data_IF_374344293465
#
_entry.id   IF_374344293465
#
_cell.length_a   1.000
_cell.length_b   1.000
_cell.length_c   1.000
_cell.angle_alpha   90.00
_cell.angle_beta   90.00
_cell.angle_gamma   90.00
#
_symmetry.space_group_name_H-M   'P 1'
#
loop_
_entity.id
_entity.type
_entity.pdbx_description
1 polymer ?
#
# COMPACT_ATOMS: atom_id res chain seq x y z
N UNK A 1 11.12 41.20 0.93
CA UNK A 1 10.04 40.26 0.71
C UNK A 1 10.48 38.82 1.43
N UNK A 2 9.27 38.88 1.38
CA UNK A 2 8.51 37.80 2.31
C UNK A 2 8.86 36.36 1.47
N UNK A 3 9.90 35.79 1.27
CA UNK A 3 9.96 34.28 0.72
C UNK A 3 9.41 33.02 1.48
N UNK A 4 7.79 33.28 1.53
CA UNK A 4 7.53 32.25 2.57
C UNK A 4 7.36 30.60 1.62
N UNK A 5 8.59 29.97 1.90
CA UNK A 5 8.82 28.46 1.42
C UNK A 5 7.12 27.98 1.50
N UNK A 6 6.81 27.88 2.37
CA UNK A 6 5.61 26.87 2.54
C UNK A 6 4.71 28.18 3.39
N UNK A 7 3.02 28.61 2.62
CA UNK A 7 1.57 28.84 3.44
C UNK A 7 0.89 27.80 3.56
N UNK A 8 0.24 27.39 4.28
CA UNK A 8 -0.50 26.33 4.93
C UNK A 8 -2.21 26.87 4.22
N UNK A 9 -2.62 28.56 4.38
CA UNK A 9 -3.92 28.73 3.44
C UNK A 9 -3.70 28.94 2.16
N UNK A 10 -2.74 28.81 1.54
CA UNK A 10 -2.04 28.03 0.49
C UNK A 10 -2.36 27.18 -0.46
N UNK A 11 -1.78 26.17 0.87
CA UNK A 11 -1.57 24.50 0.64
C UNK A 11 -3.22 24.28 0.80
N UNK A 12 -3.98 24.70 1.69
CA UNK A 12 -5.74 23.75 1.96
C UNK A 12 -6.20 24.04 0.58
N UNK A 13 -5.64 25.66 0.33
CA UNK A 13 -6.97 26.06 -1.55
C UNK A 13 -6.38 25.53 -2.34
N UNK A 14 -5.09 24.86 -2.63
CA UNK A 14 -4.40 23.68 -3.52
C UNK A 14 -5.13 22.76 -3.22
N UNK A 15 -5.31 21.65 -1.92
CA UNK A 15 -5.43 20.51 -1.66
C UNK A 15 -7.42 20.67 -2.40
N UNK A 16 -8.10 21.65 -1.79
CA UNK A 16 -9.23 21.58 -2.17
C UNK A 16 -9.34 21.36 -3.43
N UNK A 17 -8.79 22.49 -4.38
CA UNK A 17 -8.86 22.53 -5.53
C UNK A 17 -8.46 21.24 -6.22
N UNK A 18 -7.62 20.53 -6.42
CA UNK A 18 -7.16 19.54 -6.60
C UNK A 18 -8.37 18.43 -6.61
N UNK A 19 -9.03 18.18 -5.32
CA UNK A 19 -9.66 17.38 -5.14
C UNK A 19 -11.38 17.77 -5.40
N UNK A 20 -11.18 19.00 -5.61
CA UNK A 20 -12.60 19.20 -6.40
C UNK A 20 -12.52 19.09 -7.80
N UNK A 21 -11.44 19.32 -8.49
CA UNK A 21 -10.95 19.19 -10.17
C UNK A 21 -11.01 17.82 -10.35
N UNK A 22 -10.33 16.68 -9.25
CA UNK A 22 -10.73 15.21 -9.98
C UNK A 22 -11.43 14.74 -9.05
N UNK A 23 -12.77 15.19 -8.15
CA UNK A 23 -13.30 14.20 -7.78
C UNK A 23 -13.84 13.16 -8.56
N UNK A 24 -14.69 13.12 -9.39
CA UNK A 24 -14.82 12.12 -10.43
C UNK A 24 -14.11 10.83 -10.72
N UNK A 25 -13.01 11.34 -10.95
CA UNK A 25 -11.83 10.24 -11.27
C UNK A 25 -11.82 9.46 -9.46
N UNK A 26 -11.57 10.58 -8.79
CA UNK A 26 -10.77 9.84 -7.49
C UNK A 26 -12.45 8.87 -6.62
N UNK A 27 -13.90 9.31 -6.93
CA UNK A 27 -14.51 8.53 -6.84
C UNK A 27 -14.92 7.57 -7.20
N UNK A 28 -14.79 7.08 -8.70
CA UNK A 28 -14.44 6.00 -9.66
C UNK A 28 -13.50 5.18 -9.18
N UNK A 29 -12.18 5.67 -9.03
CA UNK A 29 -11.17 4.88 -8.24
C UNK A 29 -11.49 4.12 -6.71
N UNK A 30 -11.98 4.77 -5.87
CA UNK A 30 -12.71 4.43 -4.74
C UNK A 30 -13.76 3.46 -5.47
N UNK A 31 -14.44 3.65 -5.96
CA UNK A 31 -15.98 2.56 -6.02
C UNK A 31 -15.10 0.82 -6.96
N UNK A 32 -14.08 1.53 -8.00
CA UNK A 32 -13.65 0.07 -8.48
C UNK A 32 -12.95 -0.34 -7.50
N UNK A 33 -11.88 0.49 -6.35
CA UNK A 33 -11.55 -0.48 -5.19
C UNK A 33 -12.63 -0.97 -4.11
N UNK A 34 -13.58 -0.37 -4.43
CA UNK A 34 -14.28 -1.23 -3.11
C UNK A 34 -15.41 -2.60 -3.60
N UNK A 35 -15.50 -2.31 -5.12
CA UNK A 35 -15.85 -3.07 -5.70
C UNK A 35 -15.21 -4.78 -5.93
N UNK A 36 -13.85 -4.24 -6.77
CA UNK A 36 -12.88 -5.84 -6.84
C UNK A 36 -13.03 -6.21 -5.32
N UNK A 37 -12.90 -5.59 -4.05
CA UNK A 37 -12.24 -5.81 -2.75
C UNK A 37 -13.81 -6.72 -2.70
N UNK A 38 -15.01 -6.35 -2.63
CA UNK A 38 -16.39 -6.82 -2.18
C UNK A 38 -16.52 -8.20 -3.10
N UNK A 39 -16.40 -8.05 -4.37
CA UNK A 39 -16.32 -9.43 -5.51
C UNK A 39 -15.18 -10.51 -4.95
N UNK A 40 -14.08 -10.05 -4.54
CA UNK A 40 -13.12 -11.25 -4.01
C UNK A 40 -13.50 -11.94 -2.66
N UNK A 41 -13.95 -10.68 -1.97
CA UNK A 41 -14.35 -11.53 -0.62
C UNK A 41 -15.74 -12.52 -0.56
N UNK A 42 -16.66 -11.64 -1.36
CA UNK A 42 -17.60 -12.71 -1.25
C UNK A 42 -17.39 -13.72 -2.27
N UNK A 43 -16.67 -13.34 -3.04
CA UNK A 43 -16.96 -15.15 -3.97
C UNK A 43 -15.83 -16.23 -3.08
N UNK A 44 -14.67 -15.50 -2.35
CA UNK A 44 -14.20 -16.67 -1.29
C UNK A 44 -14.90 -17.18 -0.31
N UNK A 45 -15.84 -16.03 0.41
CA UNK A 45 -16.71 -16.35 1.16
C UNK A 45 -18.08 -17.60 0.72
N UNK A 46 -18.14 -17.28 -0.47
CA UNK A 46 -18.95 -18.62 -1.23
C UNK A 46 -18.25 -19.47 -1.06
N UNK A 47 -17.10 -19.89 -1.73
CA UNK A 47 -16.64 -20.98 -1.44
C UNK A 47 -15.99 -21.79 -0.34
N UNK A 48 -16.07 -21.31 1.09
CA UNK A 48 -15.83 -21.78 2.19
C UNK A 48 -16.98 -22.01 2.60
N UNK A 49 -17.92 -21.30 3.10
CA UNK A 49 -19.32 -21.25 3.36
C UNK A 49 -20.67 -22.15 2.43
N UNK A 50 -20.13 -23.07 1.81
CA UNK A 50 -20.79 -23.66 0.55
C UNK A 50 -20.36 -25.02 1.01
N UNK A 51 -19.04 -24.74 0.67
CA UNK A 51 -17.98 -26.42 0.67
C UNK A 51 -17.41 -26.76 2.25
N UNK A 52 -17.99 -25.99 2.94
CA UNK A 52 -17.68 -26.41 4.20
C UNK A 52 -18.84 -27.00 4.81
N UNK A 53 -19.30 -27.95 5.23
CA UNK A 53 -20.75 -28.35 5.32
C UNK A 53 -21.07 -27.64 7.00
N UNK A 54 -22.39 -27.32 6.71
CA UNK A 54 -22.65 -26.20 8.16
C UNK A 54 -22.37 -26.97 9.57
N UNK A 55 -22.21 -27.79 9.47
CA UNK A 55 -21.79 -28.98 11.08
C UNK A 55 -20.37 -28.42 11.19
N UNK A 56 -19.42 -28.04 9.90
CA UNK A 56 -17.99 -28.35 10.44
C UNK A 56 -17.29 -26.79 11.35
N UNK A 57 -18.50 -25.83 10.68
CA UNK A 57 -18.20 -24.57 10.86
C UNK A 57 -18.57 -24.35 12.44
N UNK A 58 -19.97 -24.48 12.77
CA UNK A 58 -20.06 -25.00 14.29
C UNK A 58 -19.22 -25.14 15.40
N UNK A 59 -18.35 -25.80 15.49
CA UNK A 59 -17.29 -26.39 15.91
C UNK A 59 -16.09 -25.16 15.82
N UNK A 60 -16.13 -24.67 14.96
CA UNK A 60 -14.53 -23.39 15.15
C UNK A 60 -15.18 -22.03 15.17
N UNK A 61 -14.67 -21.79 16.92
CA UNK A 61 -14.26 -20.76 17.52
C UNK A 61 -14.51 -19.09 16.93
N UNK A 62 -14.20 -19.35 15.69
CA UNK A 62 -13.77 -18.21 14.74
C UNK A 62 -14.06 -18.30 12.92
N UNK A 63 -14.24 -17.70 12.37
CA UNK A 63 -14.69 -17.41 10.80
C UNK A 63 -13.47 -18.04 10.03
N UNK A 64 -13.39 -19.10 9.53
CA UNK A 64 -12.64 -19.68 8.74
C UNK A 64 -12.11 -18.46 7.42
N UNK A 65 -13.11 -17.66 6.97
CA UNK A 65 -13.09 -16.75 5.89
C UNK A 65 -11.66 -15.57 6.31
N UNK A 66 -11.01 -15.34 7.78
CA UNK A 66 -10.48 -14.50 8.39
C UNK A 66 -9.33 -14.94 8.00
N UNK A 67 -8.57 -15.57 7.52
CA UNK A 67 -6.99 -15.91 7.39
C UNK A 67 -7.28 -15.02 5.57
N UNK A 68 -7.94 -15.65 4.87
CA UNK A 68 -8.01 -15.54 3.39
C UNK A 68 -8.27 -13.82 3.37
N UNK A 69 -9.00 -13.27 4.59
CA UNK A 69 -9.29 -12.04 4.28
C UNK A 69 -8.45 -10.78 4.93
N UNK A 70 -7.41 -11.73 5.57
CA UNK A 70 -6.35 -10.51 5.62
C UNK A 70 -4.93 -10.90 5.22
N UNK A 71 -5.08 -12.12 4.70
CA UNK A 71 -3.83 -12.13 3.57
C UNK A 71 -4.64 -11.09 2.16
N UNK A 72 -5.83 -10.93 1.78
CA UNK A 72 -6.51 -10.13 0.79
C UNK A 72 -6.26 -8.76 1.19
N UNK A 73 -6.61 -8.24 2.35
CA UNK A 73 -6.16 -7.25 2.97
C UNK A 73 -4.76 -6.65 2.62
N UNK A 74 -3.59 -7.09 3.00
CA UNK A 74 -2.34 -6.91 2.37
C UNK A 74 -2.20 -6.85 0.85
N UNK A 75 -2.67 -7.71 0.26
CA UNK A 75 -2.65 -7.78 -0.92
C UNK A 75 -3.15 -6.85 -1.77
N UNK A 76 -4.30 -6.30 -1.62
CA UNK A 76 -4.97 -4.74 -2.14
C UNK A 76 -4.30 -3.71 -1.23
N UNK A 77 -3.68 -3.77 -0.07
CA UNK A 77 -3.07 -2.86 0.56
C UNK A 77 -1.55 -2.28 -0.63
N UNK A 78 -0.87 -3.24 -0.82
CA UNK A 78 -0.17 -3.11 -1.37
C UNK A 78 -0.49 -3.07 -3.13
N UNK A 79 -1.36 -3.85 -3.65
CA UNK A 79 -1.73 -3.79 -5.46
C UNK A 79 -1.77 -2.32 -5.92
N UNK A 80 -3.41 -1.73 -4.68
CA UNK A 80 -3.87 -0.47 -4.40
C UNK A 80 -2.85 0.81 -4.42
N UNK A 81 -2.51 0.21 -3.29
CA UNK A 81 -1.14 1.28 -3.01
C UNK A 81 -0.38 1.74 -3.81
N UNK A 82 0.04 0.95 -4.73
CA UNK A 82 0.82 0.84 -5.63
C UNK A 82 0.39 1.25 -6.77
N UNK A 83 -0.80 1.34 -7.48
CA UNK A 83 -1.89 1.76 -8.25
C UNK A 83 -1.96 3.00 -7.63
N UNK A 84 -2.57 3.51 -6.88
CA UNK A 84 -2.40 4.89 -6.55
C UNK A 84 -1.34 5.55 -6.41
N UNK A 85 -0.21 5.46 -5.84
CA UNK A 85 1.34 6.14 -6.08
C UNK A 85 1.57 6.19 -7.53
N UNK A 86 0.82 5.09 -8.39
CA UNK A 86 1.41 5.63 -9.76
C UNK A 86 0.30 6.40 -10.58
N UNK A 87 -0.93 6.94 -10.17
CA UNK A 87 -1.72 8.15 -10.52
C UNK A 87 -1.55 9.59 -10.08
N UNK A 88 -0.74 9.52 -8.96
CA UNK A 88 -0.45 10.74 -7.82
C UNK A 88 -0.21 11.35 -9.29
N UNK A 89 0.57 11.13 -10.22
CA UNK A 89 1.11 12.45 -11.16
C UNK A 89 0.60 12.03 -12.70
N UNK A 90 -0.85 11.39 -13.02
CA UNK A 90 -1.23 11.12 -14.06
C UNK A 90 -1.54 12.77 -14.32
N UNK A 91 -2.43 13.43 -13.57
CA UNK A 91 -2.84 15.06 -14.02
C UNK A 91 -1.50 15.86 -15.25
N UNK A 92 -0.58 15.24 -14.98
CA UNK A 92 0.38 15.84 -15.88
C UNK A 92 0.58 15.10 -17.46
N UNK A 93 -0.38 13.96 -17.70
CA UNK A 93 -0.09 13.63 -18.88
C UNK A 93 -0.44 14.29 -20.13
N UNK A 94 -1.95 15.29 -19.71
CA UNK A 94 -2.65 16.11 -20.43
C UNK A 94 -1.99 17.83 -20.37
N UNK A 95 -1.47 18.29 -22.33
CA UNK A 95 -1.08 19.36 -22.00
C UNK A 95 -1.85 20.43 -21.17
N UNK A 96 -2.97 20.41 -21.22
CA UNK A 96 -4.02 21.19 -21.03
C UNK A 96 -3.75 21.39 -19.11
N UNK A 97 -3.89 20.17 -18.64
CA UNK A 97 -3.36 20.16 -17.31
C UNK A 97 -2.18 20.61 -17.32
N UNK A 98 -1.33 20.23 -17.70
CA UNK A 98 -0.24 20.54 -17.09
C UNK A 98 0.17 22.30 -17.20
N UNK A 99 -0.73 22.84 -17.93
CA UNK A 99 -0.75 24.54 -17.92
C UNK A 99 -1.16 25.07 -16.71
N UNK A 100 -2.89 24.51 -16.43
CA UNK A 100 -3.64 24.48 -15.70
C UNK A 100 -2.65 24.62 -14.05
N UNK A 101 -1.41 23.68 -13.51
CA UNK A 101 -0.72 23.13 -12.73
C UNK A 101 0.54 24.25 -12.56
N UNK A 102 0.59 24.89 -14.01
CA UNK A 102 1.60 25.66 -14.10
C UNK A 102 1.08 27.18 -13.96
N UNK A 103 -0.45 27.32 -13.66
CA UNK A 103 -0.55 28.82 -13.73
C UNK A 103 -0.99 28.62 -12.06
N UNK A 104 -0.99 27.58 -11.08
CA UNK A 104 -1.29 28.14 -9.88
C UNK A 104 -0.14 28.92 -9.23
N UNK A 105 -0.23 29.35 -9.02
CA UNK A 105 0.85 30.61 -7.52
C UNK A 105 0.64 29.85 -6.57
N UNK A 106 1.93 28.65 -6.45
CA UNK A 106 2.22 28.02 -5.38
C UNK A 106 3.81 27.06 -5.54
N UNK A 107 4.16 26.78 -4.38
CA UNK A 107 5.67 27.09 -5.05
C UNK A 107 5.79 25.21 -5.05
N UNK A 108 6.84 24.54 -5.91
CA UNK A 108 7.17 22.95 -5.78
C UNK A 108 6.68 21.99 -5.33
N UNK A 109 7.56 22.82 -3.76
CA UNK A 109 7.20 21.95 -2.93
C UNK A 109 5.64 21.86 -2.59
N UNK A 110 4.93 22.72 -2.22
CA UNK A 110 3.61 22.32 -2.24
C UNK A 110 2.33 21.84 -2.93
N UNK A 111 3.03 21.91 -3.97
CA UNK A 111 2.44 20.96 -4.95
C UNK A 111 2.45 19.95 -4.82
N UNK A 112 3.95 19.28 -4.91
CA UNK A 112 4.58 17.50 -4.64
C UNK A 112 3.84 17.41 -3.43
N UNK A 113 3.75 18.25 -2.32
CA UNK A 113 3.33 17.67 -0.34
C UNK A 113 2.05 17.78 -1.01
N UNK A 114 1.58 18.17 -1.58
CA UNK A 114 -0.37 18.13 -1.97
C UNK A 114 -0.51 16.53 -2.23
N UNK A 115 -0.09 16.50 -3.64
CA UNK A 115 0.30 15.10 -4.36
C UNK A 115 0.48 13.90 -3.87
N UNK A 116 2.09 13.84 -2.76
CA UNK A 116 2.06 13.31 -2.39
C UNK A 116 1.14 12.47 -1.03
N UNK A 117 0.30 13.61 -0.40
CA UNK A 117 -0.18 13.21 0.92
C UNK A 117 -1.75 13.12 0.40
N UNK A 118 -2.27 13.17 -0.72
CA UNK A 118 -3.87 12.40 -1.30
C UNK A 118 -3.35 11.06 -1.28
N UNK A 119 -1.86 10.77 -2.51
CA UNK A 119 -1.66 9.19 -2.30
C UNK A 119 -0.90 8.46 -1.34
N UNK A 120 -0.52 8.93 -0.47
CA UNK A 120 -0.15 7.96 0.56
C UNK A 120 -1.25 8.14 1.78
N UNK A 121 -1.53 9.48 2.21
CA UNK A 121 -2.14 9.45 3.80
C UNK A 121 -3.84 9.35 3.37
N UNK A 122 -4.20 10.09 2.23
CA UNK A 122 -5.66 10.11 2.07
C UNK A 122 -6.03 8.82 1.60
N UNK A 123 -5.21 8.32 0.38
CA UNK A 123 -5.67 6.87 -0.02
C UNK A 123 -5.44 5.89 1.25
N UNK A 124 -4.67 5.79 1.73
CA UNK A 124 -4.53 4.71 3.38
C UNK A 124 -5.81 5.00 4.26
N UNK A 125 -6.23 5.75 4.07
CA UNK A 125 -7.80 6.52 5.36
C UNK A 125 -9.14 5.80 4.27
N UNK A 126 -9.25 6.28 2.64
CA UNK A 126 -9.55 5.52 2.42
C UNK A 126 -10.09 4.32 2.27
N UNK A 127 -8.80 3.29 2.06
CA UNK A 127 -8.47 1.94 1.53
C UNK A 127 -9.33 1.34 2.89
N UNK A 128 -8.84 2.08 4.17
CA UNK A 128 -9.51 1.43 5.41
C UNK A 128 -10.69 0.86 5.19
N UNK A 129 -11.51 2.46 4.87
CA UNK A 129 -12.66 2.59 5.23
C UNK A 129 -13.87 1.41 3.99
N UNK A 130 -12.93 1.79 3.15
CA UNK A 130 -13.56 0.79 1.28
C UNK A 130 -13.73 -1.08 2.26
N UNK A 131 -12.46 -1.27 2.88
CA UNK A 131 -12.05 -2.67 3.34
C UNK A 131 -12.85 -3.05 4.34
N UNK A 132 -13.48 -2.42 5.10
CA UNK A 132 -14.17 -2.71 6.45
C UNK A 132 -15.58 -2.85 5.45
N UNK A 133 -16.18 -1.78 4.78
CA UNK A 133 -17.69 -1.69 4.05
C UNK A 133 -17.28 -3.10 2.98
N UNK A 134 -16.27 -3.06 2.29
CA UNK A 134 -16.06 -4.24 1.53
C UNK A 134 -16.44 -5.81 2.38
N UNK A 135 -15.96 -6.25 3.77
CA UNK A 135 -16.07 -7.37 4.99
C UNK A 135 -17.36 -7.10 5.45
N UNK A 136 -17.85 -5.96 5.94
CA UNK A 136 -19.29 -6.01 6.28
C UNK A 136 -20.18 -6.15 5.02
N UNK A 137 -20.10 -5.96 3.49
CA UNK A 137 -20.73 -6.45 2.38
C UNK A 137 -20.93 -7.84 2.68
N UNK A 138 -20.04 -8.61 2.60
CA UNK A 138 -19.67 -9.65 2.92
C UNK A 138 -20.51 -10.41 4.09
N UNK A 139 -20.40 -9.96 4.93
CA UNK A 139 -20.92 -10.66 6.54
C UNK A 139 -22.35 -10.36 6.26
N UNK A 140 -22.88 -9.49 5.43
CA UNK A 140 -24.34 -9.30 5.49
C UNK A 140 -25.09 -10.10 4.63
N UNK A 141 -24.56 -10.19 3.32
CA UNK A 141 -25.00 -11.75 2.30
C UNK A 141 -24.61 -12.67 2.84
N UNK A 142 -24.02 -13.03 3.78
CA UNK A 142 -24.04 -14.61 4.25
C UNK A 142 -24.34 -15.05 6.08
N UNK A 143 -24.70 -13.69 6.45
CA UNK A 143 -25.65 -13.96 7.63
C UNK A 143 -27.06 -13.96 7.36
N UNK A 144 -27.54 -13.53 6.15
CA UNK A 144 -28.58 -13.78 5.34
C UNK A 144 -29.03 -14.89 4.82
N UNK A 145 -27.72 -15.13 4.11
CA UNK A 145 -28.44 -16.64 3.36
C UNK A 145 -28.18 -17.66 4.34
N UNK A 146 -27.02 -17.85 5.38
CA UNK A 146 -26.98 -18.83 6.28
C UNK A 146 -27.27 -17.93 7.72
N UNK A 147 -28.40 -18.22 8.24
CA UNK A 147 -28.90 -17.38 9.27
C UNK A 147 -28.17 -18.24 10.53
N UNK A 148 -28.24 -19.78 10.97
CA UNK A 148 -27.93 -20.67 11.48
C UNK A 148 -26.45 -21.07 11.97
N UNK A 149 -25.46 -19.73 11.01
CA UNK A 149 -23.40 -20.10 11.70
C UNK A 149 -23.52 -18.70 12.22
N UNK A 150 -23.60 -18.29 13.64
CA UNK A 150 -23.35 -17.67 14.29
C UNK A 150 -21.66 -17.06 13.87
N UNK A 151 -20.67 -18.10 13.74
CA UNK A 151 -19.71 -17.59 13.44
C UNK A 151 -18.78 -16.96 12.27
N UNK A 152 -20.07 -16.10 11.47
CA UNK A 152 -19.97 -15.26 10.56
C UNK A 152 -20.14 -13.71 11.17
N UNK A 153 -18.65 -13.39 11.24
CA UNK A 153 -18.28 -12.09 11.71
C UNK A 153 -17.28 -11.37 10.34
N UNK A 154 -17.54 -9.92 11.06
CA UNK A 154 -16.70 -9.21 10.16
C UNK A 154 -15.66 -9.28 11.11
N UNK A 155 -14.04 -8.98 10.16
CA UNK A 155 -12.79 -8.73 10.24
C UNK A 155 -12.29 -8.12 11.23
N UNK A 156 -11.64 -8.41 12.75
CA UNK A 156 -11.46 -6.90 13.20
C UNK A 156 -10.25 -7.00 12.99
N UNK A 157 -10.03 -5.64 12.55
CA UNK A 157 -8.77 -4.69 12.43
C UNK A 157 -8.03 -4.48 13.69
N UNK A 158 -8.87 -4.22 14.66
CA UNK A 158 -8.18 -4.23 16.40
C UNK A 158 -7.37 -5.81 16.75
N UNK A 159 -7.41 -6.87 16.15
CA UNK A 159 -7.22 -8.16 16.35
C UNK A 159 -6.04 -8.40 15.95
N UNK A 160 -4.99 -7.52 15.36
CA UNK A 160 -3.51 -7.65 14.97
C UNK A 160 -2.60 -7.44 16.14
N UNK A 161 -2.69 -6.70 17.40
CA UNK A 161 -2.56 -6.79 18.34
C UNK A 161 -2.66 -6.62 20.04
N UNK A 162 -3.09 -8.02 20.05
CA UNK A 162 -3.71 -8.71 21.31
C UNK A 162 -3.12 -9.75 21.62
N UNK A 163 -2.86 -10.04 23.20
CA UNK A 163 -1.70 -11.11 23.45
C UNK A 163 -2.49 -12.25 23.94
N UNK A 164 -3.90 -12.05 24.76
CA UNK A 164 -5.02 -11.88 25.92
C UNK A 164 -6.07 -12.61 25.60
N UNK A 165 -6.33 -12.76 24.03
CA UNK A 165 -8.30 -13.13 23.92
C UNK A 165 -7.75 -14.33 22.92
N UNK A 166 -8.08 -15.86 23.06
CA UNK A 166 -8.24 -16.72 22.18
C UNK A 166 -8.96 -16.93 20.76
N UNK A 167 -9.14 -15.48 20.88
CA UNK A 167 -10.47 -15.19 19.18
C UNK A 167 -9.53 -14.56 18.37
N UNK A 168 -8.50 -14.61 18.29
CA UNK A 168 -8.41 -13.51 16.61
C UNK A 168 -7.46 -14.42 15.80
N UNK A 169 -7.47 -14.65 14.77
CA UNK A 169 -7.14 -15.17 13.85
C UNK A 169 -6.03 -14.44 13.40
N UNK A 170 -4.65 -14.13 14.26
CA UNK A 170 -3.32 -13.61 13.41
C UNK A 170 -2.80 -13.69 12.14
N UNK A 171 -2.33 -13.12 11.42
CA UNK A 171 -2.08 -13.22 10.24
C UNK A 171 -0.54 -13.14 10.68
N UNK A 172 0.04 -12.68 11.55
CA UNK A 172 1.32 -12.34 12.14
C UNK A 172 1.50 -12.61 13.46
N UNK A 173 1.94 -14.00 13.68
CA UNK A 173 2.49 -14.35 14.98
C UNK A 173 2.75 -13.12 16.08
N UNK A 174 3.57 -12.18 15.59
CA UNK A 174 4.33 -11.17 15.92
C UNK A 174 4.17 -9.93 15.58
N UNK A 175 4.42 -8.66 16.43
CA UNK A 175 4.23 -7.65 16.28
C UNK A 175 5.51 -7.11 15.36
N UNK A 176 6.75 -7.53 15.88
CA UNK A 176 7.81 -6.82 14.40
C UNK A 176 7.37 -7.21 13.20
N UNK A 177 6.95 -8.23 12.96
CA UNK A 177 6.57 -8.65 11.21
C UNK A 177 5.20 -8.15 11.47
N UNK A 178 4.58 -7.70 12.09
CA UNK A 178 3.28 -6.42 11.29
C UNK A 178 4.01 -4.94 11.20
N UNK A 179 5.30 -4.05 11.85
CA UNK A 179 6.02 -3.60 11.68
C UNK A 179 6.24 -3.11 10.13
N UNK A 180 7.43 -4.79 10.07
CA UNK A 180 7.83 -4.46 8.84
C UNK A 180 7.44 -4.54 7.68
N UNK A 181 6.23 -5.55 7.63
CA UNK A 181 5.45 -5.50 6.82
C UNK A 181 4.81 -3.82 6.17
N UNK A 182 4.55 -2.99 7.14
CA UNK A 182 3.89 -1.79 7.27
C UNK A 182 5.16 -1.12 6.71
N UNK A 183 6.42 -1.37 7.47
CA UNK A 183 7.02 -0.60 7.08
C UNK A 183 7.94 -0.89 5.24
N UNK A 184 7.52 -1.93 4.62
CA UNK A 184 7.95 -2.49 3.34
C UNK A 184 6.88 -1.63 2.27
N UNK A 185 5.53 -1.63 3.20
CA UNK A 185 4.47 -1.46 1.91
C UNK A 185 4.90 0.23 1.73
N UNK A 186 5.34 1.42 3.21
CA UNK A 186 5.81 2.38 2.38
C UNK A 186 6.77 2.36 1.62
N UNK A 187 7.61 1.71 1.63
CA UNK A 187 9.45 1.59 0.85
C UNK A 187 8.35 1.46 -0.81
N UNK A 188 7.68 0.03 -1.04
CA UNK A 188 7.09 0.01 -2.05
C UNK A 188 6.13 1.45 -2.80
N UNK A 189 5.52 1.55 -1.63
CA UNK A 189 4.86 2.87 -1.93
C UNK A 189 5.55 4.16 -2.62
N UNK A 190 6.41 4.33 -1.79
CA UNK A 190 7.43 5.71 -2.13
C UNK A 190 8.13 5.11 -3.70
N UNK A 191 8.79 3.44 -4.22
CA UNK A 191 9.22 3.52 -5.47
C UNK A 191 8.50 3.99 -6.54
N UNK A 192 6.77 3.48 -6.09
CA UNK A 192 6.08 4.06 -7.29
C UNK A 192 6.10 5.29 -7.20
N UNK A 193 6.12 6.09 -6.53
CA UNK A 193 5.79 7.43 -6.54
C UNK A 193 7.10 8.22 -6.88
N UNK A 194 8.20 7.82 -7.07
CA UNK A 194 9.23 8.22 -7.59
C UNK A 194 9.36 7.97 -9.03
N UNK A 195 9.36 6.85 -9.60
CA UNK A 195 8.52 6.46 -10.61
C UNK A 195 7.87 7.19 -11.29
N UNK A 196 6.81 7.39 -11.04
CA UNK A 196 5.43 8.66 -10.94
C UNK A 196 6.18 9.45 -11.62
N UNK A 197 6.88 10.27 -11.06
CA UNK A 197 7.23 11.18 -11.04
C UNK A 197 8.27 11.25 -12.90
N UNK A 198 9.74 10.09 -12.68
CA UNK A 198 10.40 9.52 -13.52
C UNK A 198 9.69 9.70 -14.77
N UNK A 199 8.39 9.09 -15.22
CA UNK A 199 7.73 8.36 -16.41
C UNK A 199 6.49 9.08 -16.10
N UNK A 200 6.62 10.31 -17.12
CA UNK A 200 5.36 10.84 -16.70
C UNK A 200 3.95 10.42 -18.12
N UNK A 201 4.26 8.89 -18.70
CA UNK A 201 3.17 8.40 -19.42
C UNK A 201 3.47 7.09 -19.14
N UNK A 202 2.39 5.96 -18.99
CA UNK A 202 1.92 4.71 -18.63
C UNK A 202 3.30 4.06 -17.09
N UNK A 203 3.56 5.20 -16.14
CA UNK A 203 4.28 5.19 -15.24
C UNK A 203 4.20 4.02 -14.29
N UNK A 204 2.86 3.31 -13.92
CA UNK A 204 2.84 2.21 -13.21
C UNK A 204 3.56 0.88 -13.97
N UNK A 205 3.10 0.79 -15.29
CA UNK A 205 4.00 -0.55 -16.10
C UNK A 205 5.50 -0.25 -16.18
N UNK A 206 6.05 0.75 -16.46
CA UNK A 206 7.63 1.18 -16.54
C UNK A 206 8.05 1.23 -15.27
N UNK A 207 7.51 1.35 -14.42
CA UNK A 207 8.09 1.52 -12.33
C UNK A 207 7.99 -0.34 -12.10
N UNK A 208 7.16 -0.84 -12.55
CA UNK A 208 6.80 -1.71 -12.18
C UNK A 208 8.25 -3.24 -13.06
N UNK A 209 8.05 -2.85 -14.66
CA UNK A 209 8.98 -3.78 -15.74
C UNK A 209 10.37 -3.28 -15.15
N UNK A 210 11.05 -1.89 -15.05
CA UNK A 210 12.14 -1.83 -13.96
C UNK A 210 12.27 -2.17 -12.87
N UNK A 211 11.49 -2.00 -11.85
CA UNK A 211 11.43 -3.16 -10.67
C UNK A 211 11.85 -4.49 -10.58
N UNK A 212 10.89 -5.14 -11.69
CA UNK A 212 11.17 -6.53 -11.59
C UNK A 212 12.58 -6.90 -11.98
N UNK A 213 13.42 -5.89 -13.25
CA UNK A 213 14.33 -6.15 -14.29
C UNK A 213 15.57 -5.86 -13.07
N UNK A 214 15.32 -5.50 -12.33
CA UNK A 214 16.28 -4.86 -11.03
C UNK A 214 16.43 -5.74 -10.08
N UNK A 215 15.01 -6.37 -9.90
CA UNK A 215 14.85 -7.52 -8.51
C UNK A 215 15.59 -8.62 -9.04
N UNK A 216 15.29 -9.12 -10.21
CA UNK A 216 15.71 -9.92 -10.90
C UNK A 216 17.18 -10.19 -11.04
N UNK A 217 18.20 -8.99 -11.38
CA UNK A 217 19.34 -9.13 -10.94
C UNK A 217 20.02 -9.31 -9.94
N UNK A 218 19.29 -8.67 -8.84
CA UNK A 218 19.78 -8.65 -7.68
C UNK A 218 19.43 -10.13 -7.09
N UNK A 219 18.28 -10.32 -6.93
CA UNK A 219 17.83 -12.26 -6.86
C UNK A 219 19.36 -12.89 -7.54
N UNK A 220 19.40 -12.70 -8.66
CA UNK A 220 20.49 -13.50 -9.32
C UNK A 220 21.84 -13.48 -9.12
N UNK A 221 22.63 -12.10 -8.19
CA UNK A 221 23.51 -11.99 -7.88
C UNK A 221 23.58 -12.57 -6.07
N UNK A 222 22.17 -12.48 -5.61
CA UNK A 222 22.29 -13.27 -4.05
C UNK A 222 21.94 -14.64 -4.20
N UNK A 223 21.82 -15.09 -5.27
CA UNK A 223 21.64 -16.73 -6.01
C UNK A 223 23.38 -17.24 -5.66
N UNK A 224 23.62 -16.12 -6.77
CA UNK A 224 25.16 -16.75 -6.83
C UNK A 224 26.06 -16.25 -6.03
N UNK A 225 25.81 -16.01 -4.97
CA UNK A 225 27.02 -15.38 -3.84
C UNK A 225 26.68 -16.61 -2.71
N UNK A 226 25.19 -16.84 -2.33
CA UNK A 226 24.61 -17.82 -1.48
C UNK A 226 25.74 -19.18 -2.11
N UNK A 227 25.98 -19.58 -3.79
CA UNK A 227 26.15 -20.55 -4.05
C UNK A 227 27.65 -20.15 -3.95
N UNK A 228 28.37 -19.42 -3.86
CA UNK A 228 29.84 -19.47 -4.22
C UNK A 228 30.11 -19.02 -2.20
N UNK A 229 29.48 -19.12 -1.56
CA UNK A 229 29.70 -19.37 -0.18
C UNK A 229 29.00 -20.47 0.26
N UNK A 230 28.47 -21.18 -0.17
CA UNK A 230 27.78 -22.18 -0.03
C UNK A 230 28.87 -23.53 0.26
N UNK A 231 30.12 -22.82 0.84
CA UNK A 231 31.18 -24.29 0.41
C UNK A 231 30.95 -25.34 1.71
N UNK A 232 30.43 -26.69 1.62
CA UNK A 232 30.04 -27.30 2.81
C UNK A 232 31.08 -27.80 4.00
N UNK A 233 32.16 -27.02 3.71
CA UNK A 233 33.05 -27.27 4.63
C UNK A 233 32.92 -26.18 6.29
N UNK A 234 32.39 -25.05 5.53
CA UNK A 234 32.18 -23.97 6.86
C UNK A 234 31.52 -23.49 7.11
N UNK A 235 30.91 -23.31 8.31
CA UNK A 235 29.57 -23.51 8.50
C UNK A 235 30.07 -21.77 9.55
N UNK A 236 29.74 -20.97 8.27
CA UNK A 236 29.70 -19.35 9.08
C UNK A 236 28.65 -18.91 9.42
N UNK A 237 28.87 -18.93 10.72
CA UNK A 237 28.02 -17.69 11.13
C UNK A 237 27.95 -16.42 11.32
N UNK A 238 27.44 -16.37 10.18
CA UNK A 238 26.75 -14.89 9.75
C UNK A 238 26.37 -13.78 10.97
N UNK A 239 26.78 -12.57 10.90
CA UNK A 239 26.37 -11.60 11.66
C UNK A 239 25.18 -11.83 12.44
N UNK A 240 24.81 -12.02 11.39
CA UNK A 240 22.76 -11.89 11.15
C UNK A 240 21.99 -13.08 11.56
N UNK A 241 23.08 -13.70 11.70
CA UNK A 241 22.38 -15.46 12.64
C UNK A 241 22.10 -15.26 13.81
N UNK A 242 23.60 -14.44 14.54
CA UNK A 242 23.10 -14.06 15.57
C UNK A 242 22.10 -12.99 16.33
N UNK A 243 21.38 -12.77 15.53
CA UNK A 243 20.38 -11.75 15.80
C UNK A 243 19.02 -12.57 16.33
N UNK A 244 18.35 -11.90 16.71
CA UNK A 244 16.76 -12.42 17.04
C UNK A 244 16.25 -11.96 15.85
N UNK A 245 14.99 -12.96 15.85
CA UNK A 245 14.30 -12.27 15.04
C UNK A 245 13.05 -10.83 14.44
N UNK A 246 13.34 -10.38 15.94
CA UNK A 246 12.73 -9.16 16.14
C UNK A 246 14.00 -8.48 16.02
N UNK A 247 15.26 -8.42 16.41
CA UNK A 247 15.71 -7.23 15.62
C UNK A 247 16.86 -7.38 14.54
N UNK A 248 16.35 -8.36 13.71
CA UNK A 248 16.40 -8.46 11.82
C UNK A 248 15.78 -7.75 11.37
N UNK A 249 14.00 -8.03 12.05
CA UNK A 249 12.81 -7.56 11.35
C UNK A 249 12.75 -5.78 11.90
N UNK A 250 13.19 -5.73 12.66
CA UNK A 250 13.22 -3.79 13.20
C UNK A 250 14.71 -3.29 12.63
N UNK A 251 15.63 -3.88 12.21
CA UNK A 251 16.90 -3.72 11.31
C UNK A 251 16.50 -2.99 9.60
N UNK A 252 15.46 -4.54 9.09
CA UNK A 252 15.11 -4.17 7.83
C UNK A 252 13.58 -3.00 7.85
N UNK A 253 13.00 -3.07 8.94
CA UNK A 253 11.54 -2.12 9.09
C UNK A 253 12.42 -0.22 8.97
N UNK A 254 13.55 0.00 9.48
CA UNK A 254 14.29 0.84 9.48
C UNK A 254 15.09 1.01 8.38
N UNK A 255 15.72 0.16 7.82
CA UNK A 255 16.36 0.39 6.33
C UNK A 255 15.04 0.66 5.45
N UNK A 256 13.62 0.03 5.75
CA UNK A 256 12.77 0.07 4.80
C UNK A 256 12.18 1.70 4.45
N UNK A 257 12.14 2.22 6.19
CA UNK A 257 11.99 3.56 5.89
C UNK A 257 12.66 4.39 5.74
N UNK A 258 13.83 4.10 5.55
CA UNK A 258 15.10 5.40 5.58
C UNK A 258 14.82 5.15 3.67
N UNK A 259 14.79 4.10 3.06
CA UNK A 259 14.38 4.34 1.54
C UNK A 259 13.55 4.98 1.32
N UNK A 260 12.51 4.50 2.01
CA UNK A 260 10.73 5.81 1.63
C UNK A 260 11.28 6.67 1.47
N UNK A 261 11.99 7.26 2.52
CA UNK A 261 12.08 9.19 3.18
C UNK A 261 13.25 9.22 1.66
N UNK A 262 14.56 8.57 1.33
CA UNK A 262 15.37 8.63 0.49
C UNK A 262 14.27 8.87 -0.94
N UNK A 263 13.57 7.88 -1.22
CA UNK A 263 12.92 7.86 -2.42
C UNK A 263 11.87 9.15 -2.29
N UNK A 264 11.21 9.54 -1.71
CA UNK A 264 10.39 10.46 -1.24
C UNK A 264 10.90 12.09 -1.70
N UNK A 265 11.60 11.84 -0.93
CA UNK A 265 13.14 13.41 -1.48
C UNK A 265 13.34 13.12 -2.80
N UNK A 266 14.33 12.21 -3.05
CA UNK A 266 14.60 12.29 -4.63
C UNK A 266 12.88 12.57 -5.71
N UNK A 267 12.29 11.94 -5.14
CA UNK A 267 10.88 12.34 -6.14
C UNK A 267 10.92 13.65 -5.94
N UNK A 268 10.95 14.62 -5.07
CA UNK A 268 11.22 15.98 -4.91
C UNK A 268 11.81 16.77 -6.11
N UNK A 269 12.93 16.39 -5.49
CA UNK A 269 13.77 16.89 -6.60
C UNK A 269 13.84 16.99 -8.02
N UNK A 270 13.08 15.44 -8.33
CA UNK A 270 12.99 15.49 -10.11
C UNK A 270 12.04 16.10 -10.22
N UNK A 271 10.85 16.34 -9.45
CA UNK A 271 9.95 17.20 -9.88
C UNK A 271 10.00 18.51 -10.12
N UNK A 272 10.65 18.72 -9.49
CA UNK A 272 11.75 20.24 -9.37
C UNK A 272 11.94 20.56 -10.63
N UNK A 273 12.78 19.98 -10.87
CA UNK A 273 13.87 19.82 -12.25
C UNK A 273 12.44 19.60 -13.56
N UNK A 274 11.75 18.83 -13.51
CA UNK A 274 10.92 18.36 -14.45
C UNK A 274 9.78 20.36 -14.83
N UNK A 275 9.61 20.51 -13.24
CA UNK A 275 8.99 21.73 -13.43
C UNK A 275 10.15 23.04 -14.52
N UNK A 276 11.02 23.48 -13.79
CA UNK A 276 12.17 23.85 -14.79
C UNK A 276 11.99 24.01 -15.99
N UNK A 277 12.46 22.53 -16.61
CA UNK A 277 12.69 22.15 -17.69
C UNK A 277 11.44 22.58 -19.18
N UNK A 278 10.05 22.16 -18.09
CA UNK A 278 8.45 22.98 -18.77
C UNK A 278 8.78 24.42 -19.46
N UNK A 279 9.59 25.28 -18.32
CA UNK A 279 9.28 26.26 -18.13
C UNK A 279 10.47 27.14 -19.64
N UNK A 280 11.12 26.54 -19.76
CA UNK A 280 11.65 26.96 -20.94
C UNK A 280 11.27 26.79 -21.94
#
# INVERSE_FOLDING_TARGET
MKNTFFNLSRFTNLCRKNMVEDWRANLLRLLVLYGVMTVILVWYGYIVYHNYKSYSIQYTKTDPVWEFVALAFLWFLFGFGALSASFTMENMKSKASRLSSLMIPATSFEKYFSRWLVSTVVFLFLFLIAFKLADYTRVIIYRFSYPKIETIEAFPLTGWVDRTSVHYVFVFRKMHMLIFIFALYLYVQSLFVLGSVIWPKNSFLKTFASGSIIAFLYFGTIILLIDMFSDPTLHYDTPLSLWTDAERSALFSVLAVLGALFNWVLGYFRFKESEIIQRM
#
